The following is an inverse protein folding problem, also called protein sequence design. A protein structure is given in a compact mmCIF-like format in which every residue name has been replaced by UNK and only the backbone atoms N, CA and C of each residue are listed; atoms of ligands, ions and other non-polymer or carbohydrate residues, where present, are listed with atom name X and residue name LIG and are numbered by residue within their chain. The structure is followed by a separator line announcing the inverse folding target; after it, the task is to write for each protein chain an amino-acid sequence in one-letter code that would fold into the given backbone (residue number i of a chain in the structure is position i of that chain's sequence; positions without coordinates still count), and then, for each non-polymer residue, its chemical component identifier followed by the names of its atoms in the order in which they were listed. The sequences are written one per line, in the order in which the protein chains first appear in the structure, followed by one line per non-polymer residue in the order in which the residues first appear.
data_IF_053057328605
#
_entry.id   IF_053057328605
#
_cell.length_a   1.000
_cell.length_b   1.000
_cell.length_c   1.000
_cell.angle_alpha   90.00
_cell.angle_beta   90.00
_cell.angle_gamma   90.00
#
_symmetry.space_group_name_H-M   'P 1'
#
loop_
_entity.id
_entity.type
_entity.pdbx_description
1 polymer ?
#
# COMPACT_ATOMS: atom_id res chain seq x y z
N UNK A 1 -12.00 -10.76 -11.61
CA UNK A 1 -10.77 -10.14 -11.94
C UNK A 1 -10.29 -10.13 -12.81
N UNK A 2 -10.15 -9.01 -14.03
CA UNK A 2 -9.47 -8.90 -15.22
C UNK A 2 -8.02 -7.92 -15.44
N UNK A 3 -7.11 -8.59 -15.83
CA UNK A 3 -6.08 -7.70 -16.14
C UNK A 3 -4.69 -8.32 -16.92
N UNK A 4 -3.78 -7.02 -16.66
CA UNK A 4 -2.31 -8.18 -16.89
C UNK A 4 -2.06 -9.27 -15.74
N UNK A 5 -1.00 -10.04 -16.11
CA UNK A 5 -0.17 -11.17 -15.49
C UNK A 5 1.21 -10.42 -15.30
N UNK A 6 1.40 -9.16 -14.31
CA UNK A 6 2.60 -8.35 -13.97
C UNK A 6 2.47 -8.10 -12.65
N UNK A 7 1.63 -8.79 -12.18
CA UNK A 7 1.18 -9.35 -10.26
C UNK A 7 0.48 -8.21 -9.75
N UNK A 8 -0.04 -7.18 -10.56
CA UNK A 8 -1.10 -6.45 -9.52
C UNK A 8 -2.39 -7.10 -9.27
N UNK A 9 -2.82 -8.07 -9.91
CA UNK A 9 -3.88 -8.84 -9.71
C UNK A 9 -4.09 -9.71 -8.15
N UNK A 10 -2.81 -10.80 -7.77
CA UNK A 10 -2.36 -11.33 -7.24
C UNK A 10 -3.02 -10.81 -5.46
N UNK A 11 -2.53 -9.30 -5.19
CA UNK A 11 -3.06 -8.83 -3.97
C UNK A 11 -4.44 -8.99 -4.11
N UNK A 12 -5.05 -8.08 -5.23
CA UNK A 12 -6.31 -7.73 -5.54
C UNK A 12 -7.05 -9.36 -4.85
N UNK A 13 -6.54 -9.97 -5.48
CA UNK A 13 -7.23 -11.14 -5.27
C UNK A 13 -7.45 -11.75 -3.87
N UNK A 14 -6.17 -11.83 -3.43
CA UNK A 14 -5.78 -12.34 -1.78
C UNK A 14 -7.29 -11.58 -0.60
N UNK A 15 -7.17 -10.01 -0.83
CA UNK A 15 -8.15 -9.15 -0.35
C UNK A 15 -9.56 -9.91 -0.43
N UNK A 16 -9.74 -10.14 -1.90
CA UNK A 16 -11.17 -11.02 -2.02
C UNK A 16 -11.75 -12.15 -1.69
N UNK A 17 -10.60 -12.77 -0.74
CA UNK A 17 -11.01 -14.08 -0.55
C UNK A 17 -10.05 -14.95 -1.02
N UNK A 18 -8.61 -14.55 -1.92
CA UNK A 18 -7.95 -15.18 -2.92
C UNK A 18 -8.64 -16.04 -4.66
N UNK A 19 -8.18 -16.38 -5.24
CA UNK A 19 -8.15 -16.57 -6.39
C UNK A 19 -8.35 -18.27 -6.19
N UNK A 20 -9.21 -19.04 -7.07
CA UNK A 20 -9.80 -20.44 -7.47
C UNK A 20 -9.47 -20.75 -7.94
N UNK A 21 -9.16 -19.97 -9.70
CA UNK A 21 -9.13 -20.75 -11.05
C UNK A 21 -8.49 -19.27 -11.54
N UNK A 22 -7.88 -19.41 -12.30
CA UNK A 22 -7.07 -18.10 -13.74
C UNK A 22 -7.46 -18.95 -14.92
N UNK A 23 -7.26 -18.05 -15.79
CA UNK A 23 -7.20 -17.87 -17.55
C UNK A 23 -6.39 -17.68 -17.87
N UNK A 24 -5.70 -17.46 -19.06
CA UNK A 24 -5.21 -16.86 -20.31
C UNK A 24 -6.41 -16.32 -21.24
N UNK A 25 -6.17 -14.85 -21.13
CA UNK A 25 -7.27 -14.31 -22.28
C UNK A 25 -6.57 -14.85 -24.08
N UNK A 26 -6.79 -16.02 -23.89
CA UNK A 26 -7.39 -16.27 -25.68
C UNK A 26 -8.22 -16.09 -26.50
N UNK A 27 -9.97 -15.86 -26.24
CA UNK A 27 -10.84 -15.80 -27.01
C UNK A 27 -11.02 -14.58 -27.97
N UNK A 28 -10.10 -14.64 -29.02
CA UNK A 28 -10.75 -12.81 -29.60
C UNK A 28 -11.75 -12.87 -30.11
N UNK A 29 -12.78 -13.32 -29.90
CA UNK A 29 -14.53 -13.16 -29.86
C UNK A 29 -14.72 -12.03 -28.83
N UNK A 30 -14.40 -12.53 -27.56
CA UNK A 30 -14.17 -11.57 -26.49
C UNK A 30 -13.47 -10.16 -26.54
N UNK A 31 -12.53 -10.19 -27.66
CA UNK A 31 -11.57 -8.79 -27.63
C UNK A 31 -12.59 -7.87 -28.67
N UNK A 32 -11.62 -6.56 -28.73
CA UNK A 32 -11.80 -5.96 -30.27
C UNK A 32 -11.10 -6.22 -31.60
N UNK A 33 -11.39 -6.17 -32.56
CA UNK A 33 -11.32 -6.78 -33.82
C UNK A 33 -9.59 -6.20 -34.27
N UNK A 34 -9.10 -4.82 -34.08
CA UNK A 34 -8.08 -4.44 -33.50
C UNK A 34 -7.26 -4.43 -32.69
N UNK A 35 -6.49 -4.83 -32.15
CA UNK A 35 -5.58 -4.96 -30.76
C UNK A 35 -4.02 -4.07 -31.39
N UNK A 36 -3.99 -3.09 -30.47
CA UNK A 36 -2.77 -2.19 -30.56
C UNK A 36 -1.84 -2.62 -29.48
N UNK A 37 -0.58 -2.59 -29.67
CA UNK A 37 0.47 -2.73 -28.90
C UNK A 37 0.82 -2.19 -27.18
N UNK A 38 -0.08 -0.71 -27.41
CA UNK A 38 0.00 0.17 -26.43
C UNK A 38 -1.08 0.30 -25.62
N UNK A 39 -2.26 -0.44 -26.01
CA UNK A 39 -3.26 -0.24 -25.08
C UNK A 39 -4.39 -1.26 -25.06
N UNK A 40 -3.60 -2.75 -24.75
CA UNK A 40 -3.98 -3.93 -24.03
C UNK A 40 -5.75 -3.55 -23.12
N UNK A 41 -5.21 -2.55 -22.40
CA UNK A 41 -6.31 -2.54 -21.34
C UNK A 41 -7.92 -1.92 -21.80
N UNK A 42 -7.94 -1.08 -23.49
CA UNK A 42 -9.06 -0.83 -24.11
C UNK A 42 -9.53 -2.14 -24.97
N UNK A 43 -8.21 -2.70 -25.59
CA UNK A 43 -8.94 -3.50 -26.51
C UNK A 43 -8.46 -5.19 -26.40
N UNK A 44 -8.37 -5.60 -24.97
CA UNK A 44 -8.20 -6.90 -24.46
C UNK A 44 -8.77 -6.90 -23.04
N UNK A 45 -8.71 -6.16 -22.31
CA UNK A 45 -9.04 -6.00 -20.98
C UNK A 45 -10.16 -6.07 -20.86
N UNK A 46 -10.86 -4.38 -21.12
CA UNK A 46 -12.17 -4.28 -20.90
C UNK A 46 -12.93 -5.13 -21.38
N UNK A 47 -13.01 -5.17 -22.81
CA UNK A 47 -14.15 -5.88 -23.33
C UNK A 47 -14.24 -7.50 -22.99
N UNK A 48 -13.29 -8.38 -22.69
CA UNK A 48 -13.36 -9.40 -21.79
C UNK A 48 -14.03 -9.27 -20.54
N UNK A 49 -13.70 -8.18 -19.53
CA UNK A 49 -14.42 -8.06 -18.20
C UNK A 49 -16.46 -7.61 -18.54
N UNK A 50 -16.13 -6.71 -19.63
CA UNK A 50 -17.36 -6.28 -20.33
C UNK A 50 -18.22 -8.03 -20.34
N UNK A 51 -17.87 -8.56 -21.31
CA UNK A 51 -18.11 -10.33 -21.53
C UNK A 51 -18.39 -10.79 -20.48
N UNK A 52 -17.54 -10.96 -19.50
CA UNK A 52 -17.73 -11.90 -18.57
C UNK A 52 -18.81 -10.93 -17.15
N UNK A 53 -18.79 -9.79 -17.57
CA UNK A 53 -20.50 -8.96 -16.31
C UNK A 53 -21.70 -9.28 -17.19
N UNK A 54 -21.43 -9.41 -18.41
CA UNK A 54 -22.47 -9.70 -19.13
C UNK A 54 -23.13 -11.25 -19.20
N UNK A 55 -23.21 -12.20 -18.00
CA UNK A 55 -22.75 -13.08 -18.08
C UNK A 55 -22.48 -14.40 -18.98
N UNK A 56 -21.05 -14.37 -19.85
CA UNK A 56 -20.52 -14.63 -20.71
C UNK A 56 -19.67 -15.96 -19.72
N UNK A 57 -19.35 -17.95 -19.91
CA UNK A 57 -19.12 -18.56 -18.69
C UNK A 57 -17.43 -17.97 -18.89
N UNK A 58 -16.85 -18.14 -17.59
CA UNK A 58 -15.56 -18.09 -17.60
C UNK A 58 -14.62 -18.66 -17.92
N UNK A 59 -15.20 -19.91 -18.23
CA UNK A 59 -14.13 -21.40 -19.62
C UNK A 59 -14.23 -20.45 -20.63
N UNK A 60 -15.01 -19.80 -21.42
CA UNK A 60 -14.94 -19.91 -22.71
C UNK A 60 -13.67 -18.95 -22.51
N UNK A 61 -13.22 -18.00 -21.68
CA UNK A 61 -12.13 -16.47 -22.02
C UNK A 61 -10.71 -17.39 -22.79
N UNK A 62 -10.22 -18.54 -22.05
CA UNK A 62 -9.28 -19.12 -22.62
C UNK A 62 -8.91 -20.32 -21.65
N UNK A 63 -7.38 -20.87 -21.47
CA UNK A 63 -7.47 -22.31 -20.98
C UNK A 63 -7.13 -21.58 -19.49
N UNK A 64 -6.84 -22.29 -18.59
CA UNK A 64 -6.72 -22.94 -17.39
C UNK A 64 -4.92 -22.19 -16.95
N UNK A 65 -4.20 -21.80 -16.22
CA UNK A 65 -3.28 -21.58 -15.96
C UNK A 65 -3.21 -22.47 -14.27
N UNK A 66 -2.02 -22.46 -13.58
CA UNK A 66 -1.80 -22.63 -12.63
C UNK A 66 -1.50 -21.63 -11.85
N UNK A 67 -1.97 -21.36 -10.70
CA UNK A 67 -2.40 -20.09 -9.71
C UNK A 67 -0.80 -19.65 -9.20
N UNK A 68 0.02 -20.74 -9.16
CA UNK A 68 1.22 -20.44 -8.69
C UNK A 68 2.22 -19.83 -10.12
N UNK A 69 1.86 -20.20 -11.46
CA UNK A 69 2.41 -19.63 -12.56
C UNK A 69 2.43 -18.03 -12.27
N UNK A 70 1.29 -17.55 -11.92
CA UNK A 70 0.75 -15.76 -11.62
C UNK A 70 2.02 -15.22 -11.05
N UNK A 71 2.35 -14.14 -12.13
CA UNK A 71 3.52 -12.97 -11.22
C UNK A 71 3.33 -12.95 -9.79
N UNK A 72 3.97 -12.80 -8.63
CA UNK A 72 4.08 -12.37 -7.45
C UNK A 72 4.81 -10.90 -7.35
N UNK A 73 4.09 -9.76 -6.93
CA UNK A 73 4.64 -8.67 -6.33
C UNK A 73 5.01 -8.66 -4.78
N UNK A 74 6.36 -8.81 -4.61
CA UNK A 74 6.90 -8.90 -2.73
C UNK A 74 6.66 -7.45 -2.80
N UNK A 75 5.95 -6.97 -1.51
CA UNK A 75 5.77 -6.11 -0.70
C UNK A 75 6.19 -6.26 0.60
N UNK A 76 7.22 -4.84 1.00
CA UNK A 76 7.93 -4.39 2.36
C UNK A 76 6.66 -5.24 3.39
N UNK A 77 7.43 -6.47 4.30
CA UNK A 77 6.58 -6.30 5.15
C UNK A 77 6.92 -5.92 6.80
N UNK A 78 6.21 -5.32 7.36
CA UNK A 78 6.59 -4.83 8.59
C UNK A 78 6.95 -5.85 9.55
N UNK A 79 8.03 -5.23 10.44
CA UNK A 79 8.60 -6.31 11.81
C UNK A 79 7.87 -5.61 12.86
N UNK A 80 7.31 -6.36 13.75
CA UNK A 80 6.69 -5.94 15.04
C UNK A 80 7.80 -6.63 16.04
N UNK A 81 8.35 -6.06 16.88
CA UNK A 81 8.89 -6.21 18.20
C UNK A 81 8.46 -5.72 19.22
N UNK A 82 8.77 -6.19 20.79
CA UNK A 82 8.23 -5.41 21.78
C UNK A 82 9.28 -3.96 21.66
N UNK A 83 8.18 -2.28 22.05
CA UNK A 83 8.80 -1.36 22.08
C UNK A 83 8.97 -0.56 20.50
N UNK A 84 8.64 -1.74 19.51
CA UNK A 84 9.49 -1.00 18.24
C UNK A 84 8.65 -1.52 16.83
N UNK A 85 8.49 -0.77 16.25
CA UNK A 85 7.98 -1.28 14.79
C UNK A 85 8.90 -0.91 13.63
N UNK A 86 9.15 -2.06 12.82
CA UNK A 86 9.72 -1.41 11.69
C UNK A 86 9.47 -1.58 10.39
N UNK A 87 9.21 -0.63 9.91
CA UNK A 87 8.19 -0.55 8.35
C UNK A 87 9.08 0.45 7.56
N UNK A 88 8.36 0.43 6.32
CA UNK A 88 9.08 1.21 4.83
C UNK A 88 8.00 1.99 4.62
N UNK A 89 8.50 3.32 4.27
CA UNK A 89 7.40 4.26 3.18
C UNK A 89 6.87 3.47 1.77
N UNK A 90 5.54 3.23 1.92
CA UNK A 90 4.88 2.41 0.82
C UNK A 90 5.09 3.55 -0.52
N UNK A 91 4.28 5.00 -0.19
CA UNK A 91 3.55 5.69 -0.83
C UNK A 91 3.59 7.39 -0.39
N UNK A 92 3.99 7.82 -0.70
CA UNK A 92 3.91 9.21 -1.13
C UNK A 92 2.50 10.14 -1.95
N UNK A 93 1.71 10.45 -1.21
CA UNK A 93 0.82 11.34 -2.14
C UNK A 93 0.54 12.60 -2.67
N UNK A 94 -0.03 13.09 -3.04
CA UNK A 94 0.17 14.34 -3.89
C UNK A 94 0.01 15.45 -2.96
N UNK A 95 -0.30 15.48 -1.58
CA UNK A 95 -0.24 16.00 -0.62
C UNK A 95 1.14 16.16 0.26
N UNK A 96 1.78 14.45 -0.05
CA UNK A 96 2.94 14.86 0.72
C UNK A 96 2.61 14.03 2.52
N UNK A 97 1.54 13.21 2.39
CA UNK A 97 1.40 12.68 3.39
C UNK A 97 1.90 10.98 2.52
N UNK A 98 2.94 10.23 3.49
CA UNK A 98 3.35 9.23 3.77
C UNK A 98 3.07 7.91 4.62
N UNK A 99 2.37 6.85 3.46
CA UNK A 99 1.81 5.50 3.30
C UNK A 99 3.04 4.91 4.10
N UNK A 100 2.86 4.06 5.08
CA UNK A 100 3.43 2.63 5.50
C UNK A 100 3.09 1.57 5.29
N UNK A 101 4.10 0.95 5.37
CA UNK A 101 3.66 -0.55 4.95
C UNK A 101 2.95 -1.13 6.09
N UNK A 102 2.79 -1.00 7.57
CA UNK A 102 2.56 -1.20 8.45
C UNK A 102 1.27 -0.78 9.24
N UNK A 103 0.26 -1.68 9.60
CA UNK A 103 -0.88 -1.31 9.92
C UNK A 103 -0.85 -0.75 11.50
N UNK A 104 -2.00 0.44 11.81
CA UNK A 104 -2.45 0.63 13.14
C UNK A 104 -1.86 -0.89 14.32
N UNK A 105 -2.24 -2.07 13.89
CA UNK A 105 -2.51 -3.19 14.55
C UNK A 105 -1.24 -3.65 14.59
N UNK A 106 -0.45 -3.21 13.98
CA UNK A 106 0.69 -3.67 14.64
C UNK A 106 1.97 -3.01 14.71
N UNK A 107 1.67 -1.48 14.79
CA UNK A 107 2.04 -0.49 15.39
C UNK A 107 1.86 -0.66 17.55
N UNK A 108 0.28 -0.98 17.74
CA UNK A 108 -0.25 -1.20 18.90
C UNK A 108 0.50 -2.63 19.51
N UNK A 109 0.46 -3.79 18.70
CA UNK A 109 0.88 -4.69 19.00
C UNK A 109 2.35 -5.00 19.76
N UNK A 110 3.36 -3.38 18.54
CA UNK A 110 4.54 -3.37 19.23
C UNK A 110 4.81 -2.43 20.21
N UNK A 111 3.79 -1.23 20.35
CA UNK A 111 4.21 -0.02 21.56
C UNK A 111 2.79 -0.16 22.50
N UNK A 112 1.56 -1.32 22.75
CA UNK A 112 0.46 -0.96 23.04
C UNK A 112 -0.67 0.30 22.86
N UNK A 113 -1.56 0.07 23.21
CA UNK A 113 -2.63 0.94 22.83
C UNK A 113 -2.42 2.14 22.29
N UNK A 114 -3.11 2.93 21.14
CA UNK A 114 -2.94 3.66 20.38
C UNK A 114 -4.01 4.95 20.67
N UNK A 115 -3.83 5.72 21.89
CA UNK A 115 -4.52 6.73 22.20
C UNK A 115 -4.33 8.22 21.35
N UNK A 116 -5.18 8.81 21.24
CA UNK A 116 -5.11 10.18 20.53
C UNK A 116 -3.94 10.99 21.50
N UNK A 117 -3.17 11.57 21.05
CA UNK A 117 -2.13 12.98 21.81
C UNK A 117 -0.74 11.40 21.86
N UNK A 118 -0.77 10.17 22.11
CA UNK A 118 0.11 9.39 22.46
C UNK A 118 1.00 9.89 21.66
N UNK A 119 2.67 10.48 22.31
CA UNK A 119 3.76 10.83 21.17
C UNK A 119 4.31 9.17 21.20
N UNK A 120 4.65 9.72 19.59
CA UNK A 120 5.61 7.87 18.87
C UNK A 120 6.77 8.98 18.17
N UNK A 121 7.98 8.22 18.59
CA UNK A 121 8.95 8.65 18.02
C UNK A 121 9.25 7.99 16.27
N UNK A 122 9.30 8.75 15.10
CA UNK A 122 9.97 8.38 14.01
C UNK A 122 10.88 8.55 13.80
N UNK A 123 11.76 7.39 13.12
CA UNK A 123 13.55 6.94 12.73
C UNK A 123 13.68 6.71 11.72
N UNK A 124 14.26 7.43 10.74
CA UNK A 124 13.43 7.67 9.39
C UNK A 124 15.39 7.01 8.89
N UNK A 125 15.56 5.99 8.38
CA UNK A 125 17.37 5.12 8.42
C UNK A 125 17.60 6.80 7.31
N UNK A 126 18.84 6.33 7.26
CA UNK A 126 20.20 7.36 6.28
C UNK A 126 19.79 6.43 4.60
N UNK A 127 19.53 7.04 3.98
CA UNK A 127 19.39 6.42 2.30
C UNK A 127 20.36 7.38 1.25
N UNK A 128 20.44 6.64 -0.21
CA UNK A 128 21.99 7.66 -0.66
C UNK A 128 20.95 8.89 -1.14
N UNK A 129 21.26 10.02 -0.83
CA UNK A 129 21.19 11.00 -0.55
C UNK A 129 20.77 11.45 0.59
N UNK A 130 19.96 10.98 1.42
CA UNK A 130 19.15 11.57 2.74
C UNK A 130 19.56 10.84 3.94
N UNK A 131 20.03 11.77 5.02
CA UNK A 131 20.36 11.94 6.01
C UNK A 131 19.23 11.31 6.94
N UNK A 132 19.76 10.93 8.04
CA UNK A 132 19.36 10.08 9.51
C UNK A 132 18.26 11.37 9.90
N UNK A 133 17.10 10.94 10.09
CA UNK A 133 15.87 12.05 10.38
C UNK A 133 15.29 11.48 11.97
N UNK A 134 15.43 11.65 12.78
CA UNK A 134 14.05 11.65 14.31
C UNK A 134 13.40 12.69 14.08
N UNK A 135 12.12 12.25 14.14
CA UNK A 135 11.00 13.18 15.10
C UNK A 135 10.35 12.44 15.96
N UNK A 136 9.54 13.61 16.62
CA UNK A 136 8.44 12.58 17.48
C UNK A 136 6.97 13.55 16.59
N UNK A 137 6.01 12.92 16.50
CA UNK A 137 4.62 12.96 16.42
C UNK A 137 3.39 12.27 17.55
N UNK A 138 2.59 12.85 17.29
CA UNK A 138 1.48 12.28 17.78
C UNK A 138 0.52 11.00 17.08
N UNK A 139 0.35 10.21 17.70
CA UNK A 139 -0.94 9.44 17.29
C UNK A 139 -2.29 10.43 17.57
N UNK A 140 -2.45 10.13 16.13
CA UNK A 140 -4.37 11.05 15.99
C UNK A 140 -5.19 10.34 15.24
N UNK A 141 -6.48 10.67 15.10
CA UNK A 141 -7.55 10.37 14.32
C UNK A 141 -7.71 10.82 13.06
N UNK A 142 -7.31 11.76 13.10
CA UNK A 142 -7.42 12.94 11.83
C UNK A 142 -6.47 13.75 12.13
N UNK A 143 -5.88 15.10 11.01
CA UNK A 143 -5.03 16.31 11.11
C UNK A 143 -5.99 17.15 11.92
N UNK A 144 -6.96 17.33 12.05
CA UNK A 144 -7.74 18.19 12.73
C UNK A 144 -7.29 18.65 13.75
N UNK A 145 -6.71 16.99 14.75
CA UNK A 145 -6.61 17.05 16.42
C UNK A 145 -5.15 17.60 16.63
N UNK A 146 -4.50 17.90 15.71
CA UNK A 146 -3.29 18.92 15.92
C UNK A 146 -3.24 20.45 15.45
N UNK A 147 -2.44 21.21 15.66
CA UNK A 147 -2.25 22.29 15.31
C UNK A 147 -1.79 22.81 13.88
N UNK A 148 -1.78 23.50 13.06
CA UNK A 148 -1.40 23.66 11.75
C UNK A 148 0.36 23.64 11.38
N UNK A 149 0.62 22.90 10.67
CA UNK A 149 1.93 22.54 10.81
C UNK A 149 2.73 21.76 11.46
N UNK A 150 1.96 20.95 12.33
CA UNK A 150 2.41 19.97 13.50
C UNK A 150 2.66 18.44 12.50
N UNK A 151 3.39 17.60 12.78
CA UNK A 151 2.91 16.38 12.41
C UNK A 151 2.21 15.43 12.95
N UNK A 152 1.50 14.29 12.42
CA UNK A 152 0.92 13.08 13.00
C UNK A 152 1.10 11.52 12.44
N UNK A 153 0.81 10.74 13.17
CA UNK A 153 0.79 8.99 12.73
C UNK A 153 -0.71 8.94 13.01
N UNK A 154 -1.35 8.55 11.86
CA UNK A 154 -2.72 8.01 12.04
C UNK A 154 -2.96 7.25 11.22
N UNK A 155 -4.01 6.49 10.97
CA UNK A 155 -4.84 5.05 10.80
C UNK A 155 -5.25 6.05 8.79
N UNK A 156 -5.03 5.87 7.62
CA UNK A 156 -5.56 6.11 6.53
C UNK A 156 -6.69 5.09 5.88
N UNK A 157 -7.42 5.93 4.94
CA UNK A 157 -8.59 4.95 4.55
C UNK A 157 -8.05 4.12 4.02
N UNK A 158 -7.07 3.77 3.67
CA UNK A 158 -6.59 2.08 3.28
C UNK A 158 -6.23 1.34 4.20
N UNK A 159 -6.63 1.39 5.57
CA UNK A 159 -6.15 0.74 6.60
C UNK A 159 -4.57 0.67 7.31
N UNK A 160 -3.98 1.39 6.69
CA UNK A 160 -2.15 1.49 6.75
C UNK A 160 -2.04 2.21 7.83
N UNK A 161 -0.91 2.52 8.30
CA UNK A 161 -0.67 3.48 8.79
C UNK A 161 0.04 4.71 7.71
N UNK A 162 -0.07 5.75 8.52
CA UNK A 162 0.18 7.15 7.49
C UNK A 162 1.20 8.19 8.65
N UNK A 163 1.52 8.91 8.14
CA UNK A 163 2.36 9.96 8.21
C UNK A 163 1.91 11.29 8.16
N UNK A 164 1.74 12.58 8.55
CA UNK A 164 0.64 13.70 8.05
C UNK A 164 1.36 14.61 8.68
N UNK A 165 1.27 16.43 8.37
CA UNK A 165 1.61 16.91 8.73
C UNK A 165 0.04 18.28 8.18
N UNK A 166 -0.75 18.47 9.21
CA UNK A 166 -1.82 18.97 9.30
C UNK A 166 -1.89 20.70 8.90
N UNK A 167 -2.27 20.32 7.55
CA UNK A 167 -1.60 21.17 6.06
C UNK A 167 -0.58 21.52 5.98
N UNK A 168 0.19 20.20 5.77
CA UNK A 168 0.77 20.80 4.73
C UNK A 168 1.60 19.24 4.47
N UNK A 169 3.14 19.28 4.12
CA UNK A 169 4.25 18.03 3.39
C UNK A 169 4.73 17.29 4.65
N UNK A 170 4.65 15.73 4.85
CA UNK A 170 5.28 15.43 5.65
C UNK A 170 6.88 14.72 4.83
N UNK A 171 6.25 14.50 3.58
CA UNK A 171 7.34 14.35 2.91
C UNK A 171 8.58 15.51 3.15
N UNK A 172 8.37 16.66 2.72
CA UNK A 172 9.31 17.39 2.94
C UNK A 172 9.90 17.87 4.16
N UNK A 173 8.64 17.65 4.87
CA UNK A 173 9.35 17.99 6.44
C UNK A 173 10.10 17.02 6.65
N UNK A 174 10.36 15.71 6.50
CA UNK A 174 11.16 14.91 6.91
C UNK A 174 12.08 14.28 5.68
N UNK A 175 11.92 14.84 4.45
CA UNK A 175 12.76 14.96 2.97
C UNK A 175 12.83 13.18 2.91
N UNK A 176 11.62 12.36 2.85
CA UNK A 176 11.52 11.28 2.98
C UNK A 176 10.69 10.85 1.69
N UNK A 177 10.95 9.77 0.96
CA UNK A 177 10.98 8.99 -0.47
C UNK A 177 10.27 7.60 -0.10
N UNK A 178 9.76 7.06 -0.96
CA UNK A 178 9.51 5.74 -1.62
C UNK A 178 10.22 4.97 -1.27
N UNK A 179 10.20 3.70 -0.52
CA UNK A 179 11.42 2.51 0.07
C UNK A 179 11.67 3.05 1.38
N UNK A 180 11.67 4.20 1.70
CA UNK A 180 13.02 4.51 3.01
C UNK A 180 12.21 3.73 4.32
N UNK A 181 13.31 3.40 5.09
CA UNK A 181 12.88 2.87 6.25
C UNK A 181 12.22 3.14 7.38
N UNK A 182 11.70 3.24 7.95
CA UNK A 182 11.29 4.11 9.29
C UNK A 182 11.38 2.97 10.81
N UNK A 183 11.81 3.37 12.01
CA UNK A 183 11.65 2.42 12.86
C UNK A 183 10.43 3.41 14.01
N UNK A 184 9.50 3.27 14.85
CA UNK A 184 8.53 3.87 15.64
C UNK A 184 8.72 3.37 16.83
N UNK A 185 8.76 4.46 18.12
CA UNK A 185 8.75 3.42 18.96
C UNK A 185 7.86 4.88 20.17
N UNK A 186 7.58 4.41 21.34
CA UNK A 186 7.09 5.19 22.56
C UNK A 186 7.96 5.97 22.48
N UNK A 187 7.48 7.14 22.66
CA UNK A 187 8.55 8.48 23.58
C UNK A 187 8.17 8.01 24.58
N UNK A 188 9.64 8.31 25.31
CA UNK A 188 10.53 7.95 26.35
C UNK A 188 10.78 6.75 26.62
N UNK A 189 11.04 5.71 25.94
CA UNK A 189 11.26 4.45 25.95
C UNK A 189 12.71 4.83 26.23
N UNK A 190 13.60 3.87 26.89
CA UNK A 190 14.92 3.62 26.67
C UNK A 190 16.03 3.77 25.49
N UNK A 191 16.55 4.19 25.26
CA UNK A 191 17.47 3.74 23.94
C UNK A 191 18.16 2.42 24.05
#
# INVERSE_FOLDING_TARGET
LVGPDNGVLRPAAAVLGGATEARILENRDLMLDTLTSTFHGRDVFAPVGAHLAAGRPFESVGRIIALDDLVALEFPTPTVRAGVLETTVLFVDSFGNVRLAGQPADLEAATGPLESGRALVLEFAAHDGAQRVEATAPWSRTFGERPLGTALIYSNSFGHLAIAVNQGSAAELFGVDVDRPVRIRPAGAPR
#
